data_IF_283640840445
#
_entry.id   IF_283640840445
#
_cell.length_a   1.000
_cell.length_b   1.000
_cell.length_c   1.000
_cell.angle_alpha   90.00
_cell.angle_beta   90.00
_cell.angle_gamma   90.00
#
_symmetry.space_group_name_H-M   'P 1'
#
loop_
_entity.id
_entity.type
_entity.pdbx_description
1 polymer ?
#
# COMPACT_ATOMS: atom_id res chain seq x y z
N UNK A 1 -11.50 -5.29 -15.86
CA UNK A 1 -11.15 -4.69 -14.90
C UNK A 1 -12.52 -4.44 -13.45
N UNK A 2 -11.99 -4.70 -12.57
CA UNK A 2 -13.08 -4.22 -11.29
C UNK A 2 -12.85 -2.82 -10.78
N UNK A 3 -13.55 -1.83 -10.61
CA UNK A 3 -13.68 -1.00 -10.28
C UNK A 3 -13.28 -0.77 -8.56
N UNK A 4 -13.48 -1.54 -8.11
CA UNK A 4 -13.76 -2.15 -6.63
C UNK A 4 -12.17 -2.29 -6.07
N UNK A 5 -11.93 -3.15 -7.13
CA UNK A 5 -10.55 -3.90 -6.45
C UNK A 5 -9.39 -2.96 -6.30
N UNK A 6 -9.34 -1.54 -7.35
CA UNK A 6 -8.55 -0.21 -7.72
C UNK A 6 -8.80 0.51 -6.28
N UNK A 7 -10.11 0.62 -5.94
CA UNK A 7 -10.51 1.72 -4.88
C UNK A 7 -10.01 1.13 -3.45
N UNK A 8 -10.28 -0.42 -3.17
CA UNK A 8 -9.98 -1.05 -2.10
C UNK A 8 -8.19 -0.88 -2.19
N UNK A 9 -7.52 -1.20 -3.32
CA UNK A 9 -6.48 -0.76 -2.75
C UNK A 9 -5.23 0.60 -2.53
N UNK A 10 -6.52 1.95 -2.99
CA UNK A 10 -5.84 2.69 -2.99
C UNK A 10 -6.53 2.87 -0.94
N UNK A 11 -7.36 2.77 -1.04
CA UNK A 11 -7.86 3.04 0.41
C UNK A 11 -6.69 2.48 1.50
N UNK A 12 -6.13 1.14 0.94
CA UNK A 12 -5.24 0.32 1.98
C UNK A 12 -3.71 1.09 1.58
N UNK A 13 -2.93 1.59 0.79
CA UNK A 13 -2.29 2.47 0.89
C UNK A 13 -2.50 4.25 1.17
N UNK A 14 -3.88 5.06 1.33
CA UNK A 14 -4.08 5.65 1.98
C UNK A 14 -3.68 5.63 3.13
N UNK A 15 -4.42 4.29 3.81
CA UNK A 15 -4.89 4.34 5.64
C UNK A 15 -3.05 4.04 5.63
N UNK A 16 -2.01 3.25 5.10
CA UNK A 16 -1.09 3.20 5.35
C UNK A 16 0.14 4.70 5.41
N UNK A 17 -0.61 5.50 4.97
CA UNK A 17 0.38 6.82 4.61
C UNK A 17 -0.22 7.84 6.27
N UNK A 18 -1.28 7.64 6.45
CA UNK A 18 -1.76 8.36 7.71
C UNK A 18 -1.08 7.61 8.88
N UNK A 19 -0.40 6.54 8.74
CA UNK A 19 0.24 6.11 9.94
C UNK A 19 1.63 6.70 10.72
N UNK A 20 1.88 7.65 9.58
CA UNK A 20 3.40 8.40 10.02
C UNK A 20 2.74 8.93 11.59
N UNK A 21 4.11 8.79 12.61
CA UNK A 21 3.92 9.13 13.82
C UNK A 21 3.27 8.22 14.90
N UNK A 22 2.87 7.17 14.12
CA UNK A 22 1.89 6.00 14.84
C UNK A 22 2.98 4.67 15.48
N UNK A 23 2.21 4.44 16.31
CA UNK A 23 3.30 3.41 17.08
C UNK A 23 3.68 2.41 15.47
N UNK A 24 5.11 1.69 15.85
CA UNK A 24 5.62 0.86 14.71
C UNK A 24 4.93 -0.53 14.20
N UNK A 25 4.49 -1.14 15.45
CA UNK A 25 3.30 -1.88 15.61
C UNK A 25 2.24 -1.73 14.40
N UNK A 26 1.41 -0.44 14.92
CA UNK A 26 0.38 -0.18 13.70
C UNK A 26 0.76 -0.24 12.33
N UNK A 27 1.64 0.62 11.71
CA UNK A 27 2.51 1.08 11.09
C UNK A 27 2.67 -0.39 10.41
N UNK A 28 3.46 -1.65 10.79
CA UNK A 28 3.40 -2.49 10.46
C UNK A 28 2.35 -3.42 9.73
N UNK A 29 1.64 -3.57 10.68
CA UNK A 29 0.22 -3.93 10.33
C UNK A 29 -0.57 -3.51 8.88
N UNK A 30 -0.58 -2.24 9.04
CA UNK A 30 -1.01 -1.31 7.65
C UNK A 30 -0.19 -1.70 6.62
N UNK A 31 1.28 -1.58 6.41
CA UNK A 31 1.96 -2.08 5.40
C UNK A 31 1.55 -3.24 5.11
N UNK A 32 1.15 -4.57 5.78
CA UNK A 32 1.10 -6.13 5.60
C UNK A 32 -0.48 -5.60 5.22
N UNK A 33 -1.19 -4.81 5.36
CA UNK A 33 -2.69 -5.01 4.60
C UNK A 33 -2.53 -4.66 3.20
N UNK A 34 -1.93 -3.70 3.13
CA UNK A 34 -1.23 -2.75 1.84
C UNK A 34 -0.95 -4.19 1.11
N UNK A 35 0.12 -4.53 0.96
CA UNK A 35 0.74 -5.41 0.48
C UNK A 35 0.17 -6.79 0.08
N UNK A 36 -0.46 -7.29 1.02
CA UNK A 36 -1.61 -8.49 1.24
C UNK A 36 -2.69 -8.40 0.00
N UNK A 37 -3.59 -6.94 0.25
CA UNK A 37 -4.56 -6.23 -1.09
C UNK A 37 -3.83 -6.31 -2.31
N UNK A 38 -2.73 -5.95 -2.35
CA UNK A 38 -2.45 -5.55 -3.97
C UNK A 38 -1.49 -6.88 -4.34
N UNK A 39 -0.97 -7.81 -3.65
CA UNK A 39 -0.84 -9.43 -4.01
C UNK A 39 -1.47 -10.33 -4.47
N UNK A 40 -2.71 -9.93 -3.31
CA UNK A 40 -3.90 -11.27 -3.94
C UNK A 40 -4.75 -10.49 -5.00
N UNK A 41 -5.06 -9.26 -5.27
CA UNK A 41 -5.85 -8.29 -6.76
C UNK A 41 -4.82 -8.84 -7.95
N UNK A 42 -3.63 -9.20 -7.68
CA UNK A 42 -2.54 -9.48 -8.92
C UNK A 42 -2.46 -11.15 -8.97
N UNK A 43 -2.33 -12.01 -8.02
CA UNK A 43 -2.57 -13.11 -7.88
C UNK A 43 -4.14 -13.79 -8.82
N UNK A 44 -4.93 -13.22 -8.34
CA UNK A 44 -6.68 -13.13 -9.00
C UNK A 44 -6.71 -12.52 -10.16
N UNK A 45 -5.90 -11.53 -10.87
CA UNK A 45 -5.91 -11.17 -12.20
C UNK A 45 -6.77 -9.91 -12.14
N UNK A 46 -7.13 -9.41 -11.11
CA UNK A 46 -7.70 -8.00 -11.24
C UNK A 46 -7.06 -6.97 -11.37
N UNK A 47 -6.12 -7.00 -11.59
CA UNK A 47 -4.57 -5.56 -12.03
C UNK A 47 -3.69 -6.39 -12.67
N UNK A 48 -3.05 -5.77 -13.09
CA UNK A 48 -2.14 -5.71 -14.43
C UNK A 48 -0.43 -5.76 -14.01
N UNK A 49 0.04 -6.62 -14.56
CA UNK A 49 1.53 -6.06 -14.27
C UNK A 49 1.79 -4.64 -13.73
N UNK A 50 1.83 -3.89 -14.96
CA UNK A 50 2.10 -2.31 -14.69
C UNK A 50 1.32 -1.85 -13.73
N UNK A 51 -0.24 -2.13 -13.34
CA UNK A 51 -0.60 -1.52 -12.27
C UNK A 51 0.06 -2.17 -10.61
N UNK A 52 0.21 -3.26 -10.91
CA UNK A 52 0.88 -3.79 -9.44
C UNK A 52 2.07 -3.48 -8.81
N UNK A 53 2.86 -2.77 -10.14
CA UNK A 53 4.64 -2.17 -10.51
C UNK A 53 4.07 -0.63 -9.16
N UNK A 54 3.15 -0.12 -9.85
CA UNK A 54 3.08 1.04 -9.57
C UNK A 54 2.39 0.89 -8.23
N UNK A 55 1.75 0.15 -7.77
CA UNK A 55 1.24 0.25 -6.20
C UNK A 55 2.13 -0.42 -5.62
N UNK A 56 3.02 -1.65 -6.04
CA UNK A 56 3.87 -1.00 -4.56
C UNK A 56 5.46 -0.35 -4.73
N UNK A 57 5.34 0.91 -6.23
CA UNK A 57 6.22 1.65 -5.89
C UNK A 57 5.63 2.49 -4.88
N UNK A 58 4.05 3.08 -5.11
CA UNK A 58 3.23 4.00 -4.20
C UNK A 58 3.59 3.59 -2.94
N UNK A 59 3.09 2.17 -2.53
CA UNK A 59 3.58 1.52 -1.00
C UNK A 59 5.01 1.82 -0.26
N UNK A 60 6.33 1.41 -1.08
CA UNK A 60 7.46 1.69 -0.81
C UNK A 60 7.94 3.15 -1.01
N UNK A 61 7.16 4.19 -1.13
CA UNK A 61 7.55 5.50 -1.25
C UNK A 61 7.11 6.08 0.18
N UNK A 62 5.65 5.49 0.57
CA UNK A 62 5.52 5.61 2.22
C UNK A 62 6.58 5.37 2.84
N UNK A 63 7.24 3.97 3.07
CA UNK A 63 8.19 3.52 3.88
C UNK A 63 9.05 4.47 3.89
N UNK A 64 10.22 5.01 2.67
CA UNK A 64 10.84 5.88 2.38
C UNK A 64 10.80 7.10 3.02
N UNK A 65 9.12 8.07 2.61
CA UNK A 65 9.30 9.06 3.81
C UNK A 65 8.88 9.17 5.50
N UNK A 66 8.74 8.23 5.80
CA UNK A 66 8.54 8.05 7.54
C UNK A 66 9.74 7.32 7.76
N UNK A 67 10.98 7.24 7.11
CA UNK A 67 12.42 7.02 8.03
C UNK A 67 13.28 7.98 7.58
N UNK A 68 13.09 9.05 6.61
CA UNK A 68 13.21 10.33 6.68
C UNK A 68 12.83 11.21 7.94
N UNK A 69 13.88 11.67 8.77
CA UNK A 69 13.47 12.52 10.26
C UNK A 69 13.37 13.89 9.59
N UNK A 70 11.66 14.06 9.81
CA UNK A 70 11.58 15.42 9.31
C UNK A 70 12.35 16.46 10.79
N UNK A 71 13.46 17.30 9.91
CA UNK A 71 15.06 18.08 10.62
C UNK A 71 13.97 19.32 11.08
#
# INVERSE_FOLDING_TARGET
MSKTSHAMIQRAITQRAQMEGQPILLQAVTKAYADGMIELAYAEGLITDAEHDDYRKRLAAIGNRQAVPHA
#
